data_IF_634116176719
#
_entry.id   IF_634116176719
#
_cell.length_a   1.000
_cell.length_b   1.000
_cell.length_c   1.000
_cell.angle_alpha   90.00
_cell.angle_beta   90.00
_cell.angle_gamma   90.00
#
_symmetry.space_group_name_H-M   'P 1'
#
loop_
_entity.id
_entity.type
_entity.pdbx_description
1 polymer ?
#
# COMPACT_ATOMS: atom_id res chain seq x y z
N UNK A 1 -21.96 16.03 -9.06
CA UNK A 1 -21.59 15.13 -7.93
C UNK A 1 -22.35 13.80 -8.87
N UNK A 2 -21.98 12.57 -8.83
CA UNK A 2 -22.49 12.15 -9.15
C UNK A 2 -22.89 11.31 -7.75
N UNK A 3 -24.35 10.73 -8.39
CA UNK A 3 -25.59 10.24 -7.01
C UNK A 3 -24.75 9.35 -6.02
N UNK A 4 -24.40 9.49 -4.76
CA UNK A 4 -23.77 8.72 -3.71
C UNK A 4 -24.78 7.37 -3.49
N UNK A 5 -25.73 6.71 -4.45
CA UNK A 5 -26.60 5.41 -4.13
C UNK A 5 -25.14 4.86 -5.20
N UNK A 6 -24.45 5.04 -6.00
CA UNK A 6 -23.77 3.65 -6.72
C UNK A 6 -23.42 2.87 -5.54
N UNK A 7 -23.27 1.82 -5.87
CA UNK A 7 -22.96 0.79 -5.23
C UNK A 7 -21.38 0.48 -5.37
N UNK A 8 -19.92 -0.16 -4.55
CA UNK A 8 -18.95 -0.44 -5.23
C UNK A 8 -19.01 -1.41 -5.98
N UNK A 9 -17.94 -1.07 -6.93
CA UNK A 9 -18.26 -2.24 -8.09
C UNK A 9 -17.11 -3.41 -8.22
N UNK A 10 -17.62 -4.28 -7.54
CA UNK A 10 -17.42 -5.78 -7.00
C UNK A 10 -17.16 -6.22 -8.14
N UNK A 11 -15.82 -7.30 -8.44
CA UNK A 11 -15.41 -7.72 -9.24
C UNK A 11 -15.08 -9.22 -9.44
N UNK A 12 -15.19 -10.50 -9.70
CA UNK A 12 -14.22 -11.87 -9.47
C UNK A 12 -13.68 -11.43 -10.39
N UNK A 13 -12.30 -11.99 -10.10
CA UNK A 13 -11.38 -11.51 -10.82
C UNK A 13 -9.97 -12.90 -10.76
N UNK A 14 -9.26 -13.43 -11.86
CA UNK A 14 -8.41 -14.66 -11.23
C UNK A 14 -7.35 -13.06 -10.59
N UNK A 15 -7.04 -14.61 -9.43
CA UNK A 15 -5.97 -13.97 -8.77
C UNK A 15 -4.75 -13.80 -9.38
N UNK A 16 -3.99 -14.19 -9.73
CA UNK A 16 -3.06 -13.74 -10.89
C UNK A 16 -3.09 -12.61 -11.44
N UNK A 17 -4.24 -11.99 -12.04
CA UNK A 17 -4.43 -10.70 -12.93
C UNK A 17 -4.29 -10.02 -11.75
N UNK A 18 -4.06 -9.62 -10.33
CA UNK A 18 -4.10 -8.60 -9.93
C UNK A 18 -2.53 -8.53 -8.95
N UNK A 19 -1.83 -7.34 -9.71
CA UNK A 19 -0.27 -7.23 -9.54
C UNK A 19 -0.33 -5.82 -8.25
N UNK A 20 0.47 -6.49 -7.29
CA UNK A 20 0.80 -5.47 -6.21
C UNK A 20 1.87 -4.64 -6.77
N UNK A 21 1.70 -3.26 -5.99
CA UNK A 21 2.68 -2.07 -7.28
C UNK A 21 3.63 -1.44 -5.29
N UNK A 22 3.40 -2.24 -4.21
CA UNK A 22 4.51 -2.58 -3.07
C UNK A 22 4.96 -3.79 -2.82
N UNK A 23 6.28 -3.59 -2.13
CA UNK A 23 6.52 -5.00 -1.71
C UNK A 23 5.50 -5.23 -0.60
N UNK A 24 6.15 -6.74 -0.45
CA UNK A 24 4.67 -7.40 0.79
C UNK A 24 5.83 -7.89 2.12
N UNK A 25 5.15 -8.32 3.16
CA UNK A 25 5.37 -8.95 4.20
C UNK A 25 5.51 -9.99 4.29
N UNK A 26 6.41 -11.04 3.73
CA UNK A 26 6.16 -12.70 3.82
C UNK A 26 5.46 -12.72 5.24
N UNK A 27 6.12 -12.66 6.20
CA UNK A 27 4.92 -13.12 8.17
C UNK A 27 3.55 -12.73 8.18
N UNK A 28 3.45 -11.51 7.71
CA UNK A 28 1.80 -10.88 7.58
C UNK A 28 1.02 -11.52 6.37
N UNK A 29 1.48 -12.00 5.57
CA UNK A 29 1.37 -12.96 4.34
C UNK A 29 0.59 -13.90 4.96
N UNK A 30 1.65 -14.72 5.49
CA UNK A 30 1.28 -16.33 6.30
C UNK A 30 0.28 -16.24 7.11
N UNK A 31 0.10 -15.07 8.46
CA UNK A 31 -0.96 -14.88 9.45
C UNK A 31 -2.07 -14.76 8.63
N UNK A 32 -2.33 -13.95 7.50
CA UNK A 32 -3.46 -13.66 6.83
C UNK A 32 -3.67 -14.39 6.15
N UNK A 33 -3.05 -15.83 5.69
CA UNK A 33 -3.66 -16.77 5.07
C UNK A 33 -3.98 -17.77 6.11
N UNK A 34 -3.40 -17.94 7.31
CA UNK A 34 -3.84 -19.01 8.09
C UNK A 34 -5.48 -18.07 8.71
N UNK A 35 -5.46 -16.52 9.16
CA UNK A 35 -6.81 -16.31 9.37
C UNK A 35 -7.71 -16.49 8.44
N UNK A 36 -7.46 -16.49 7.03
CA UNK A 36 -8.63 -16.20 6.05
C UNK A 36 -8.85 -17.66 6.38
N UNK A 37 -7.83 -18.90 5.84
CA UNK A 37 -8.63 -20.38 6.32
C UNK A 37 -9.40 -20.46 7.49
N UNK A 38 -9.33 -20.10 8.27
CA UNK A 38 -9.83 -19.97 9.98
C UNK A 38 -10.57 -19.66 9.59
N UNK A 39 -11.58 -18.51 9.20
CA UNK A 39 -12.48 -17.24 9.01
C UNK A 39 -13.47 -18.01 7.67
N UNK A 40 -12.82 -18.86 6.98
CA UNK A 40 -13.32 -19.29 5.90
C UNK A 40 -13.87 -18.45 4.79
N UNK A 41 -13.23 -17.28 5.24
CA UNK A 41 -14.39 -15.80 3.82
C UNK A 41 -12.97 -14.74 4.42
N UNK A 42 -13.45 -14.34 2.82
CA UNK A 42 -12.85 -13.04 2.24
C UNK A 42 -13.78 -11.49 2.83
N UNK A 43 -13.21 -11.02 3.94
CA UNK A 43 -13.71 -10.24 4.88
C UNK A 43 -13.95 -8.71 4.03
N UNK A 44 -12.83 -8.31 3.53
CA UNK A 44 -12.93 -7.12 2.84
C UNK A 44 -11.97 -7.04 1.31
N UNK A 45 -12.66 -6.52 0.20
CA UNK A 45 -11.90 -7.25 -0.84
C UNK A 45 -10.72 -6.08 -1.11
N UNK A 46 -9.91 -6.48 -1.88
CA UNK A 46 -8.87 -5.82 -2.29
C UNK A 46 -9.24 -4.32 -3.11
N UNK A 47 -8.94 -3.71 -2.96
CA UNK A 47 -8.85 -2.68 -3.97
C UNK A 47 -8.02 -2.17 -5.45
N UNK A 48 -8.15 -2.30 -6.49
CA UNK A 48 -7.80 -2.34 -7.74
C UNK A 48 -8.27 -1.46 -8.33
N UNK A 49 -7.28 -1.27 -9.81
CA UNK A 49 -7.62 -0.27 -10.79
C UNK A 49 -6.76 -1.17 -12.32
N UNK A 50 -7.82 -1.45 -13.51
CA UNK A 50 -7.07 -1.85 -14.55
C UNK A 50 -6.22 -0.69 -14.76
N UNK A 51 -5.08 -1.70 -15.56
CA UNK A 51 -3.95 -1.59 -15.95
C UNK A 51 -3.94 -1.20 -17.66
N UNK A 52 -4.35 0.31 -18.18
CA UNK A 52 -4.70 0.41 -19.80
C UNK A 52 -3.36 -0.64 -20.52
N UNK A 53 -4.47 -1.39 -21.14
CA UNK A 53 -4.08 -2.05 -22.27
C UNK A 53 -3.58 -3.60 -22.22
N UNK A 54 -3.87 -4.07 -20.94
CA UNK A 54 -3.49 -5.33 -20.45
C UNK A 54 -5.14 -5.55 -19.91
N UNK A 55 -5.35 -6.99 -19.31
CA UNK A 55 -6.68 -7.89 -18.51
C UNK A 55 -5.54 -7.95 -17.21
N UNK A 56 -4.63 -7.03 -16.33
CA UNK A 56 -4.30 -7.02 -15.32
C UNK A 56 -4.81 -5.74 -14.37
N UNK A 57 -4.63 -5.92 -13.20
CA UNK A 57 -5.09 -4.59 -12.53
C UNK A 57 -4.20 -4.20 -11.42
N UNK A 58 -3.66 -3.36 -11.08
CA UNK A 58 -2.71 -2.56 -10.14
C UNK A 58 -3.53 -2.56 -8.73
N UNK A 59 -2.92 -3.39 -7.69
CA UNK A 59 -3.43 -3.07 -6.33
C UNK A 59 -3.04 -2.21 -5.93
N UNK A 60 -4.87 -1.49 -5.59
CA UNK A 60 -4.07 -0.37 -4.67
C UNK A 60 -4.24 -0.09 -2.80
N UNK A 61 -4.98 -0.95 -2.63
CA UNK A 61 -5.02 -1.04 -1.35
C UNK A 61 -5.30 -3.02 -1.21
N UNK A 62 -4.88 -3.94 -0.16
CA UNK A 62 -4.72 -5.05 0.09
C UNK A 62 -3.86 -6.25 -0.86
N UNK A 63 -2.72 -5.76 -0.60
CA UNK A 63 -1.46 -6.46 -1.57
C UNK A 63 -1.19 -7.98 -0.27
N UNK A 64 -0.88 -7.67 0.81
CA UNK A 64 -0.90 -9.19 1.81
C UNK A 64 -2.02 -10.02 1.54
N UNK A 65 -3.49 -9.08 1.39
CA UNK A 65 -4.48 -9.96 0.94
C UNK A 65 -4.50 -10.79 -0.72
N UNK A 66 -3.76 -10.14 -1.36
CA UNK A 66 -3.88 -10.71 -2.50
C UNK A 66 -2.52 -11.75 -2.72
N UNK A 67 -1.55 -11.41 -1.74
CA UNK A 67 -0.76 -12.12 -1.66
C UNK A 67 -0.76 -13.44 -0.55
N UNK A 68 -1.54 -13.44 0.04
CA UNK A 68 -2.26 -14.43 0.70
C UNK A 68 -3.20 -16.05 -0.09
N UNK A 69 -3.93 -15.21 -0.84
CA UNK A 69 -4.53 -15.37 -2.29
C UNK A 69 -3.76 -16.68 -2.93
N UNK A 70 -2.73 -15.81 -3.44
CA UNK A 70 -1.17 -16.40 -3.91
C UNK A 70 -0.87 -17.90 -3.62
N UNK A 71 -0.80 -17.23 -2.18
CA UNK A 71 0.13 -18.13 -1.42
C UNK A 71 -0.94 -19.53 -1.13
N UNK A 72 -2.07 -19.64 -0.83
CA UNK A 72 -3.49 -20.40 -0.55
C UNK A 72 -3.59 -20.95 -2.16
N UNK A 73 -3.23 -20.79 -3.43
CA UNK A 73 -3.28 -21.47 -4.69
C UNK A 73 -4.95 -20.69 -5.00
N UNK A 74 -5.80 -19.94 -4.37
CA UNK A 74 -7.03 -19.75 -4.83
C UNK A 74 -7.14 -19.07 -6.15
N UNK A 75 -8.03 -19.40 -7.35
CA UNK A 75 -7.61 -18.99 -8.37
C UNK A 75 -7.94 -17.49 -8.71
N UNK A 76 -9.62 -17.52 -7.78
CA UNK A 76 -10.17 -16.21 -7.92
C UNK A 76 -10.21 -15.46 -7.02
N UNK A 77 -10.53 -14.24 -7.18
CA UNK A 77 -10.55 -13.45 -5.57
C UNK A 77 -11.76 -12.42 -6.48
N UNK A 78 -12.73 -11.77 -4.86
CA UNK A 78 -13.14 -10.68 -5.12
C UNK A 78 -13.02 -9.66 -4.79
N UNK A 79 -12.79 -8.34 -5.94
CA UNK A 79 -12.21 -7.09 -5.43
C UNK A 79 -13.08 -6.07 -5.91
N UNK A 80 -12.69 -4.88 -5.19
CA UNK A 80 -13.16 -3.81 -5.74
C UNK A 80 -12.65 -3.29 -6.88
N UNK A 81 -13.35 -2.52 -7.91
CA UNK A 81 -12.67 -1.84 -8.70
C UNK A 81 -12.59 -0.68 -8.72
N UNK A 82 -11.81 0.16 -9.33
CA UNK A 82 -12.12 2.18 -9.33
C UNK A 82 -11.41 2.07 -10.61
N UNK A 83 -11.54 3.36 -10.92
CA UNK A 83 -10.53 4.28 -12.42
C UNK A 83 -9.89 4.74 -11.56
N UNK A 84 -8.03 4.57 -11.94
CA UNK A 84 -7.22 5.27 -11.15
C UNK A 84 -7.02 6.49 -11.44
N UNK A 85 -8.18 7.24 -12.69
CA UNK A 85 -8.28 8.93 -12.99
C UNK A 85 -9.45 8.84 -12.65
N UNK A 86 -9.81 8.66 -11.05
CA UNK A 86 -11.14 9.35 -10.75
C UNK A 86 -10.35 10.25 -10.23
N UNK A 87 -11.34 11.64 -9.83
CA UNK A 87 -10.68 12.36 -8.85
C UNK A 87 -10.86 12.03 -7.18
N UNK A 88 -11.99 11.25 -6.92
CA UNK A 88 -11.75 10.33 -6.43
C UNK A 88 -10.84 10.10 -5.29
N UNK A 89 -10.26 9.10 -6.30
CA UNK A 89 -9.16 8.64 -5.69
C UNK A 89 -7.80 9.27 -6.13
N UNK A 90 -6.88 9.22 -4.85
CA UNK A 90 -6.40 9.96 -4.56
C UNK A 90 -5.06 9.48 -3.99
N UNK A 91 -3.89 9.36 -4.44
CA UNK A 91 -2.25 8.74 -4.11
C UNK A 91 -1.86 10.24 -3.29
N UNK A 92 -1.47 9.37 -1.73
CA UNK A 92 -0.92 10.03 -1.13
C UNK A 92 0.55 9.34 -0.65
N UNK A 93 1.56 9.66 0.34
CA UNK A 93 2.72 9.75 0.50
C UNK A 93 2.55 9.03 2.43
N UNK A 94 2.49 8.23 2.54
CA UNK A 94 3.11 7.76 4.33
C UNK A 94 4.51 7.67 4.31
N UNK A 95 5.13 8.64 5.22
CA UNK A 95 6.32 8.72 6.02
C UNK A 95 6.62 7.34 6.74
N UNK A 96 7.58 7.10 6.98
CA UNK A 96 8.24 5.98 7.56
C UNK A 96 8.73 6.82 9.40
N UNK A 97 7.87 6.26 10.52
CA UNK A 97 8.54 6.61 11.65
C UNK A 97 9.25 4.73 11.96
N UNK A 98 10.79 5.63 12.33
CA UNK A 98 11.14 4.47 13.07
C UNK A 98 11.75 3.90 14.07
N UNK A 99 11.47 3.22 14.79
CA UNK A 99 11.56 3.39 16.40
C UNK A 99 12.28 2.11 17.00
N UNK A 100 12.72 2.37 18.25
CA UNK A 100 13.29 0.93 18.86
C UNK A 100 14.63 0.58 18.21
N UNK A 101 15.11 1.19 17.40
CA UNK A 101 16.55 1.15 16.69
C UNK A 101 17.52 2.21 17.51
N UNK A 102 18.57 2.10 17.60
CA UNK A 102 20.03 2.56 18.18
C UNK A 102 20.30 3.84 16.57
N UNK A 103 20.11 5.06 17.10
CA UNK A 103 20.57 6.18 16.04
C UNK A 103 21.82 5.59 15.39
N UNK A 104 23.10 5.51 15.93
CA UNK A 104 24.10 5.16 15.55
C UNK A 104 24.01 4.13 14.44
N UNK A 105 23.12 2.82 15.01
CA UNK A 105 23.20 1.93 14.14
C UNK A 105 22.20 1.64 12.65
N UNK A 106 21.13 2.52 12.68
CA UNK A 106 20.35 3.43 11.51
C UNK A 106 21.20 4.32 10.78
N UNK A 107 22.25 4.84 11.44
CA UNK A 107 23.01 5.70 10.04
C UNK A 107 23.92 4.84 9.81
N UNK A 108 24.77 4.00 10.40
CA UNK A 108 25.63 2.68 9.93
C UNK A 108 24.47 2.37 8.87
N UNK A 109 23.70 1.90 8.89
CA UNK A 109 22.80 1.00 8.21
C UNK A 109 22.38 1.54 6.63
N UNK A 110 21.98 2.97 7.01
CA UNK A 110 21.74 3.70 5.33
C UNK A 110 23.46 3.86 4.96
N UNK A 111 24.40 4.14 5.41
CA UNK A 111 25.77 4.41 5.37
C UNK A 111 26.00 3.49 4.63
N UNK A 112 26.14 2.34 4.68
CA UNK A 112 26.30 1.13 3.96
C UNK A 112 25.97 1.05 2.82
N UNK A 113 25.07 1.31 2.58
CA UNK A 113 24.30 1.81 1.06
C UNK A 113 25.17 2.36 -0.31
N UNK A 114 25.14 1.07 -1.00
CA UNK A 114 26.50 1.51 -2.07
C UNK A 114 25.82 2.55 -2.88
N UNK A 115 26.26 3.83 -3.19
CA UNK A 115 25.88 5.16 -3.88
C UNK A 115 24.88 5.84 -3.09
N UNK A 116 24.78 5.97 -1.88
CA UNK A 116 24.20 7.04 -0.90
C UNK A 116 24.66 7.45 0.09
N UNK A 117 24.86 8.94 -0.27
CA UNK A 117 25.32 9.42 1.02
C UNK A 117 24.34 10.83 1.69
N UNK A 118 24.74 10.47 2.82
CA UNK A 118 23.61 11.16 3.81
C UNK A 118 24.12 13.08 4.25
N UNK A 119 23.42 13.93 3.57
CA UNK A 119 23.93 15.19 4.00
C UNK A 119 23.15 15.82 4.61
N UNK A 120 23.86 16.81 5.71
CA UNK A 120 23.01 18.26 6.52
C UNK A 120 22.45 18.86 5.88
N UNK A 121 21.49 19.08 6.04
CA UNK A 121 20.42 20.26 5.35
C UNK A 121 19.44 21.23 6.48
N UNK A 122 18.97 21.60 5.83
CA UNK A 122 17.84 22.53 6.39
C UNK A 122 16.38 21.77 6.60
N UNK A 123 15.32 21.61 6.87
CA UNK A 123 13.78 21.23 6.51
C UNK A 123 13.58 21.39 5.33
N UNK A 124 13.67 22.82 5.00
CA UNK A 124 13.06 23.43 3.49
C UNK A 124 13.78 23.29 2.88
N UNK A 125 15.07 22.92 3.00
CA UNK A 125 15.84 22.84 1.41
C UNK A 125 15.69 21.43 1.45
N UNK A 126 15.63 20.12 2.56
CA UNK A 126 15.25 18.95 2.27
C UNK A 126 13.90 18.37 1.40
N UNK A 127 13.23 19.10 1.92
CA UNK A 127 11.30 19.35 0.86
C UNK A 127 11.87 19.56 -0.32
N UNK A 128 12.46 21.04 -0.69
CA UNK A 128 12.84 21.32 -1.89
C UNK A 128 13.07 20.17 -2.89
N UNK A 129 14.70 19.79 -1.77
CA UNK A 129 15.68 18.43 -2.81
C UNK A 129 14.69 17.30 -3.33
N UNK A 130 13.58 16.97 -2.19
CA UNK A 130 12.91 15.53 -2.66
C UNK A 130 12.40 16.04 -3.78
N UNK A 131 11.08 17.55 -3.70
CA UNK A 131 10.11 17.56 -4.98
C UNK A 131 10.76 17.81 -6.13
N UNK A 132 11.89 18.48 -6.02
CA UNK A 132 12.92 18.60 -7.16
C UNK A 132 13.49 17.64 -8.08
N UNK A 133 14.06 15.96 -7.20
CA UNK A 133 14.30 14.77 -7.33
C UNK A 133 15.64 15.26 -6.98
N UNK A 134 16.20 16.43 -6.31
CA UNK A 134 17.53 16.22 -5.84
C UNK A 134 17.43 15.66 -4.60
N UNK A 135 16.61 14.93 -4.46
CA UNK A 135 17.07 14.04 -3.10
C UNK A 135 16.21 12.62 -3.30
N UNK A 136 16.41 11.15 -2.92
CA UNK A 136 15.48 10.10 -2.88
C UNK A 136 15.30 10.01 -1.66
N UNK A 137 14.87 10.67 -0.66
CA UNK A 137 14.35 10.49 0.56
C UNK A 137 15.17 11.92 1.67
N UNK A 138 14.25 12.12 2.43
CA UNK A 138 14.76 13.23 3.60
C UNK A 138 14.81 12.11 4.88
N UNK A 139 15.80 12.43 5.99
CA UNK A 139 15.78 11.87 7.31
C UNK A 139 15.32 13.29 8.41
N UNK A 140 14.76 13.14 9.44
CA UNK A 140 14.29 13.66 10.49
C UNK A 140 14.52 12.50 11.35
N UNK A 141 15.86 13.07 12.21
CA UNK A 141 16.36 12.56 13.71
C UNK A 141 16.35 13.64 14.53
N UNK A 142 16.57 13.64 15.66
CA UNK A 142 17.11 14.24 16.73
C UNK A 142 18.27 15.05 17.04
N UNK A 143 19.03 14.18 15.86
CA UNK A 143 20.60 15.32 15.20
C UNK A 143 19.82 16.64 14.18
N UNK A 144 19.20 16.14 13.69
CA UNK A 144 18.47 17.51 12.79
C UNK A 144 18.33 16.48 11.57
N UNK A 145 17.65 17.55 10.24
CA UNK A 145 17.52 16.85 8.67
C UNK A 145 19.19 16.63 7.87
N UNK A 146 18.63 15.30 7.15
CA UNK A 146 19.86 14.97 6.14
C UNK A 146 18.62 14.53 5.39
N UNK A 147 19.23 15.04 4.01
CA UNK A 147 19.17 14.58 2.71
C UNK A 147 19.49 12.77 2.29
N UNK A 148 18.81 12.46 1.46
CA UNK A 148 19.46 10.94 1.19
C UNK A 148 19.73 11.53 -0.34
N UNK A 149 21.11 11.48 -0.90
CA UNK A 149 21.35 11.44 -2.55
C UNK A 149 22.41 10.62 -2.84
N UNK A 150 22.71 10.71 -4.65
CA UNK A 150 23.33 9.96 -5.07
C UNK A 150 24.74 10.54 -5.86
N UNK A 151 25.34 10.44 -5.01
CA UNK A 151 26.82 11.47 -5.72
C UNK A 151 27.18 11.11 -6.74
N UNK A 152 27.00 9.41 -7.58
CA UNK A 152 27.59 8.77 -8.54
C UNK A 152 26.71 8.61 -9.86
N UNK A 153 25.63 9.85 -9.43
CA UNK A 153 24.71 10.14 -10.61
C UNK A 153 23.77 8.90 -11.11
N UNK A 154 23.13 8.71 -9.95
CA UNK A 154 22.49 7.02 -9.89
C UNK A 154 21.18 8.16 -9.64
N UNK A 155 20.03 7.83 -10.57
CA UNK A 155 18.82 8.49 -10.52
C UNK A 155 18.03 8.53 -8.86
N UNK A 156 17.91 9.37 -8.60
CA UNK A 156 16.84 9.20 -7.25
C UNK A 156 15.55 9.35 -6.91
N UNK A 157 15.10 9.43 -8.37
CA UNK A 157 14.01 8.32 -8.62
C UNK A 157 13.62 6.81 -8.74
N UNK A 158 15.36 6.12 -8.76
CA UNK A 158 15.38 4.78 -8.74
C UNK A 158 14.61 3.85 -7.61
N UNK A 159 13.55 3.15 -8.00
CA UNK A 159 12.98 2.65 -6.82
C UNK A 159 13.85 1.54 -6.04
N UNK A 160 14.68 0.90 -6.56
CA UNK A 160 15.56 0.55 -6.01
C UNK A 160 16.32 0.91 -5.21
N UNK A 161 16.81 2.32 -5.26
CA UNK A 161 17.70 2.72 -4.29
C UNK A 161 16.63 3.00 -2.74
N UNK A 162 14.78 3.34 -3.02
CA UNK A 162 14.09 3.38 -2.26
C UNK A 162 13.95 2.07 -1.51
N UNK A 163 14.02 1.19 -2.21
CA UNK A 163 14.02 0.06 -1.87
C UNK A 163 15.17 -0.41 -1.03
N UNK A 164 16.19 -0.21 -0.72
CA UNK A 164 17.86 -0.41 -0.36
C UNK A 164 17.42 0.49 0.87
N UNK A 165 17.06 1.80 1.06
CA UNK A 165 16.58 2.44 2.35
C UNK A 165 15.85 2.04 3.20
N UNK A 166 14.30 1.68 2.63
CA UNK A 166 13.59 1.13 3.64
C UNK A 166 14.05 -0.25 4.09
N UNK A 167 14.95 -1.56 2.78
CA UNK A 167 15.99 -2.56 3.87
C UNK A 167 16.62 -2.15 5.06
N UNK A 168 17.25 -1.24 4.64
CA UNK A 168 18.44 -1.43 5.87
C UNK A 168 18.36 -1.27 7.60
N UNK A 169 16.46 -0.84 7.39
CA UNK A 169 16.08 -0.50 8.71
C UNK A 169 15.32 -1.79 9.07
N UNK A 170 14.28 -2.04 7.72
CA UNK A 170 13.29 -3.26 7.88
C UNK A 170 13.65 -4.44 8.86
N UNK A 171 12.86 -4.99 9.73
CA UNK A 171 12.93 -6.09 10.26
C UNK A 171 13.87 -5.65 11.46
N UNK A 172 14.04 -4.45 11.76
CA UNK A 172 15.67 -4.66 12.52
C UNK A 172 14.77 -3.40 13.62
N UNK A 173 13.59 -2.45 13.08
CA UNK A 173 13.48 -1.66 13.96
C UNK A 173 11.34 -1.81 13.97
N UNK A 174 10.51 -1.16 14.44
CA UNK A 174 9.57 -0.93 14.09
C UNK A 174 9.05 0.25 13.38
N UNK A 175 8.11 0.13 12.45
CA UNK A 175 8.05 1.04 11.62
C UNK A 175 6.23 1.24 11.41
N UNK A 176 6.53 2.47 11.81
CA UNK A 176 5.14 3.08 11.94
C UNK A 176 4.38 3.73 10.97
N UNK A 177 3.72 4.46 10.30
CA UNK A 177 2.97 5.19 9.41
C UNK A 177 2.59 6.71 9.98
N UNK A 178 3.36 7.93 9.26
CA UNK A 178 2.88 9.23 9.53
C UNK A 178 2.34 9.95 8.64
N UNK A 179 1.30 10.86 8.67
CA UNK A 179 1.32 11.85 7.33
C UNK A 179 2.29 12.87 7.69
N UNK A 180 2.93 13.39 8.38
CA UNK A 180 3.88 14.71 8.14
C UNK A 180 5.44 14.38 9.11
N UNK A 181 5.83 15.37 8.49
CA UNK A 181 7.33 15.50 8.48
C UNK A 181 7.78 16.12 10.52
N UNK A 182 6.63 16.11 11.13
CA UNK A 182 7.16 17.48 11.88
C UNK A 182 7.79 16.47 13.17
N UNK A 183 8.80 16.57 13.23
CA UNK A 183 9.72 16.09 14.60
C UNK A 183 9.02 15.73 15.97
N UNK A 184 8.61 16.76 16.47
CA UNK A 184 8.07 17.03 17.80
C UNK A 184 6.95 16.60 18.16
N UNK A 185 6.09 16.38 16.74
CA UNK A 185 4.30 15.48 16.69
C UNK A 185 4.75 14.40 16.86
N UNK A 186 5.69 13.72 15.53
CA UNK A 186 5.75 12.10 15.81
C UNK A 186 6.82 11.59 17.37
N UNK A 187 7.46 12.70 17.63
CA UNK A 187 8.22 12.12 19.08
C UNK A 187 7.38 11.94 20.36
N UNK A 188 5.98 13.25 20.48
CA UNK A 188 4.85 12.85 21.31
C UNK A 188 4.38 11.30 21.35
N UNK A 189 3.81 10.83 19.87
CA UNK A 189 3.32 9.80 19.92
C UNK A 189 4.13 8.76 19.73
N UNK A 190 5.34 8.71 19.54
CA UNK A 190 6.53 7.33 19.18
C UNK A 190 7.01 7.81 20.29
N UNK A 191 7.49 7.76 21.81
CA UNK A 191 8.85 8.09 22.33
C UNK A 191 10.06 7.53 22.31
N UNK A 192 10.21 6.16 21.71
CA UNK A 192 10.94 5.22 21.07
C UNK A 192 11.52 5.77 19.85
N UNK A 193 11.41 6.78 18.90
CA UNK A 193 11.39 7.38 17.72
C UNK A 193 12.78 7.49 17.50
N UNK A 194 13.24 6.34 16.27
CA UNK A 194 14.50 6.81 16.09
C UNK A 194 14.76 8.04 15.15
N UNK A 195 14.31 7.67 13.57
CA UNK A 195 14.01 8.57 12.95
C UNK A 195 12.87 8.85 11.89
N UNK A 196 12.44 9.33 11.49
CA UNK A 196 11.39 9.82 10.23
C UNK A 196 11.83 9.20 8.91
N UNK A 197 12.19 9.01 8.05
CA UNK A 197 12.11 8.75 6.92
C UNK A 197 11.12 9.00 5.70
N UNK A 198 11.51 9.91 4.88
CA UNK A 198 10.40 11.03 3.89
C UNK A 198 10.44 10.24 2.98
N UNK A 199 9.70 9.86 1.98
CA UNK A 199 9.71 10.11 1.05
C UNK A 199 8.80 10.27 -0.40
N UNK A 200 9.33 10.56 -1.43
CA UNK A 200 9.03 11.51 -2.75
C UNK A 200 7.32 11.23 -2.59
N UNK A 201 6.64 11.72 -3.53
CA UNK A 201 5.42 11.39 -3.80
C UNK A 201 5.34 11.44 -5.23
N UNK A 202 4.23 9.94 -5.63
CA UNK A 202 4.11 9.55 -6.74
C UNK A 202 2.53 9.82 -7.05
N UNK A 203 2.35 10.02 -8.14
CA UNK A 203 1.66 10.17 -9.31
C UNK A 203 0.71 8.36 -9.59
N UNK A 204 -0.44 8.57 -10.48
CA UNK A 204 -1.21 6.88 -10.40
C UNK A 204 0.07 6.39 -12.03
N UNK A 205 0.45 7.45 -13.01
CA UNK A 205 1.57 7.19 -13.78
C UNK A 205 2.32 6.36 -13.33
N UNK A 206 2.98 7.07 -12.22
CA UNK A 206 4.47 6.48 -12.29
C UNK A 206 4.49 5.13 -11.18
N UNK A 207 3.06 5.12 -10.50
CA UNK A 207 2.47 3.34 -9.78
C UNK A 207 2.24 2.43 -11.52
N UNK A 208 1.33 2.83 -12.06
CA UNK A 208 1.50 1.81 -13.33
C UNK A 208 2.75 1.65 -14.34
N UNK A 209 3.54 2.52 -14.40
CA UNK A 209 4.95 2.48 -15.14
C UNK A 209 5.34 1.21 -14.35
N UNK A 210 5.64 1.86 -13.02
CA UNK A 210 6.23 0.46 -11.70
C UNK A 210 5.86 -1.15 -11.80
N UNK A 211 4.42 -1.02 -11.83
CA UNK A 211 4.22 -2.25 -12.36
C UNK A 211 4.19 -3.09 -13.38
N UNK A 212 4.30 -2.43 -14.44
CA UNK A 212 4.59 -2.65 -15.72
C UNK A 212 5.96 -2.98 -16.13
N UNK A 213 6.74 -2.91 -15.22
CA UNK A 213 8.18 -2.98 -15.27
C UNK A 213 8.58 -4.22 -14.59
N UNK A 214 7.69 -4.62 -13.76
CA UNK A 214 7.60 -5.79 -12.61
C UNK A 214 8.38 -5.58 -11.69
N UNK A 215 8.43 -3.84 -11.34
CA UNK A 215 9.22 -3.11 -10.18
C UNK A 215 8.12 -3.08 -9.32
N UNK A 216 8.75 -2.79 -7.84
CA UNK A 216 8.15 -2.70 -6.40
C UNK A 216 8.09 -1.52 -6.62
N UNK A 217 7.20 -0.17 -5.34
CA UNK A 217 7.52 0.27 -4.50
C UNK A 217 7.91 -0.23 -3.12
N UNK A 218 8.50 0.58 -2.18
CA UNK A 218 8.94 0.06 -0.58
C UNK A 218 7.52 -0.37 -0.19
N UNK A 219 7.25 -1.25 0.75
CA UNK A 219 5.73 -1.88 1.42
C UNK A 219 5.40 -0.56 2.41
N UNK A 220 4.37 0.05 2.06
CA UNK A 220 3.70 1.19 3.28
C UNK A 220 4.17 2.61 3.01
N UNK A 221 4.80 2.84 1.91
CA UNK A 221 4.98 4.32 1.08
C UNK A 221 4.31 5.03 0.73
N UNK A 222 3.01 4.33 -0.04
CA UNK A 222 2.06 4.52 -0.89
C UNK A 222 0.31 4.59 0.09
N UNK A 223 -0.11 5.69 -0.44
CA UNK A 223 -1.69 6.38 0.59
C UNK A 223 -2.65 6.46 -0.38
N UNK A 224 -3.64 5.41 -0.20
CA UNK A 224 -4.44 5.27 -1.52
C UNK A 224 -5.97 6.28 -0.61
N UNK A 225 -6.43 6.83 -0.96
CA UNK A 225 -7.46 7.94 -0.51
C UNK A 225 -8.30 7.54 -1.32
N UNK A 226 -8.90 6.39 -1.27
CA UNK A 226 -10.28 6.46 -2.25
C UNK A 226 -11.77 5.78 -1.22
N UNK A 227 -13.39 6.83 -1.96
CA UNK A 227 -14.22 6.53 -1.39
C UNK A 227 -14.85 5.59 -2.08
N UNK A 228 -16.53 5.25 -0.93
CA UNK A 228 -17.07 4.45 -1.38
C UNK A 228 -16.25 2.99 -0.92
N UNK A 229 -15.57 2.82 -0.05
CA UNK A 229 -14.91 1.58 0.47
C UNK A 229 -15.67 0.07 0.40
N UNK A 230 -16.17 -1.31 -0.49
CA UNK A 230 -16.79 -1.94 0.26
C UNK A 230 -15.81 -2.90 1.09
N UNK A 231 -16.69 -2.74 2.65
CA UNK A 231 -16.15 -3.24 3.91
C UNK A 231 -17.18 -4.69 4.43
N UNK A 232 -16.36 -5.51 4.77
CA UNK A 232 -17.27 -6.54 5.34
C UNK A 232 -18.58 -7.23 4.23
N UNK A 233 -17.51 -7.53 3.32
CA UNK A 233 -18.15 -8.43 2.53
C UNK A 233 -18.18 -9.77 2.41
N UNK A 234 -18.16 -10.15 3.05
CA UNK A 234 -17.20 -11.58 3.90
C UNK A 234 -17.83 -12.92 2.95
N UNK A 235 -16.88 -12.83 1.73
CA UNK A 235 -17.97 -13.77 0.40
C UNK A 235 -16.76 -15.13 1.36
N UNK A 236 -17.67 -15.87 0.73
CA UNK A 236 -16.91 -17.93 1.52
C UNK A 236 -15.67 -17.86 0.24
N UNK A 237 -15.00 -18.60 1.27
CA UNK A 237 -13.56 -18.92 0.77
C UNK A 237 -14.24 -19.95 -0.06
N UNK A 238 -14.86 -21.07 0.09
CA UNK A 238 -15.51 -22.53 -0.51
C UNK A 238 -15.67 -22.09 -2.27
N UNK A 239 -16.22 -21.20 -2.16
CA UNK A 239 -16.85 -20.12 -3.77
C UNK A 239 -15.75 -19.73 -4.60
N UNK A 240 -14.71 -19.14 -3.76
CA UNK A 240 -13.37 -18.65 -4.54
C UNK A 240 -12.18 -19.37 -4.78
N UNK A 241 -11.91 -20.58 -4.12
CA UNK A 241 -11.08 -21.54 -4.21
C UNK A 241 -12.20 -22.89 -4.85
N UNK A 242 -13.76 -22.87 -5.34
CA UNK A 242 -14.03 -24.12 -6.19
C UNK A 242 -13.38 -24.10 -7.37
N UNK A 243 -13.32 -25.36 -7.90
CA UNK A 243 -13.06 -25.65 -9.41
C UNK A 243 -14.39 -25.36 -10.13
N UNK A 244 -14.35 -24.02 -10.85
CA UNK A 244 -15.41 -23.29 -11.36
C UNK A 244 -14.59 -22.31 -12.36
N UNK A 245 -15.19 -22.40 -13.29
CA UNK A 245 -14.80 -21.46 -14.34
C UNK A 245 -15.22 -19.75 -14.08
N UNK A 246 -14.22 -18.81 -14.36
CA UNK A 246 -14.62 -17.49 -14.53
C UNK A 246 -16.30 -16.77 -14.45
N UNK A 247 -16.85 -17.73 -15.23
CA UNK A 247 -17.85 -16.81 -15.49
C UNK A 247 -19.39 -17.33 -14.73
N UNK A 248 -19.06 -18.74 -14.17
CA UNK A 248 -19.97 -19.36 -13.42
C UNK A 248 -19.88 -18.27 -11.94
N UNK A 249 -18.67 -17.93 -11.36
CA UNK A 249 -18.49 -17.50 -10.08
C UNK A 249 -18.29 -15.76 -10.32
N UNK A 250 -18.74 -15.17 -11.67
CA UNK A 250 -19.15 -14.14 -12.03
C UNK A 250 -21.13 -13.74 -11.89
N UNK A 251 -21.28 -14.71 -12.19
CA UNK A 251 -22.66 -15.08 -11.88
C UNK A 251 -22.98 -15.07 -10.74
N UNK A 252 -22.30 -16.13 -10.01
CA UNK A 252 -22.88 -16.56 -8.42
C UNK A 252 -22.35 -14.32 -7.69
N UNK A 253 -21.65 -14.38 -8.22
CA UNK A 253 -21.75 -12.82 -7.49
C UNK A 253 -22.64 -12.05 -7.72
N UNK A 254 -23.51 -11.78 -8.84
CA UNK A 254 -24.22 -11.48 -9.09
C UNK A 254 -25.98 -11.69 -8.33
N UNK A 255 -25.70 -12.95 -8.09
CA UNK A 255 -26.88 -13.19 -7.36
C UNK A 255 -26.77 -12.84 -6.37
N UNK A 256 -25.60 -12.73 -5.68
CA UNK A 256 -25.17 -12.89 -4.10
C UNK A 256 -25.37 -11.38 -4.04
N UNK A 257 -24.87 -10.38 -5.15
CA UNK A 257 -24.96 -8.55 -4.73
C UNK A 257 -26.86 -8.51 -4.76
N UNK A 258 -27.26 -9.17 -5.65
CA UNK A 258 -28.95 -9.36 -6.07
C UNK A 258 -29.58 -9.40 -4.11
N UNK A 259 -29.28 -10.54 -4.41
CA UNK A 259 -29.40 -10.89 -2.57
C UNK A 259 -29.44 -10.38 -1.70
N UNK A 260 -28.42 -9.87 -1.66
CA UNK A 260 -28.06 -8.33 -0.26
C UNK A 260 -28.76 -7.38 -0.38
N UNK A 261 -28.69 -6.63 -1.69
CA UNK A 261 -30.03 -5.64 -1.84
C UNK A 261 -31.36 -5.84 -2.00
N UNK A 262 -31.90 -7.17 -2.04
CA UNK A 262 -33.46 -7.72 -2.01
C UNK A 262 -33.25 -7.70 0.00
N UNK A 263 -32.49 -7.97 0.35
CA UNK A 263 -32.78 -7.94 2.09
C UNK A 263 -32.33 -6.93 2.82
N UNK A 264 -31.81 -5.59 2.17
CA UNK A 264 -31.41 -4.56 2.68
C UNK A 264 -30.50 -4.88 3.75
N UNK A 265 -29.37 -5.93 3.21
CA UNK A 265 -28.19 -6.19 4.06
C UNK A 265 -26.64 -5.30 3.63
N UNK A 266 -27.33 -4.11 2.65
CA UNK A 266 -26.27 -2.94 2.35
C UNK A 266 -26.17 -2.13 3.26
N UNK A 267 -25.43 -1.38 3.79
CA UNK A 267 -25.63 -0.08 4.30
C UNK A 267 -24.71 1.21 3.82
N UNK A 268 -24.71 2.29 3.84
CA UNK A 268 -23.96 2.85 3.32
C UNK A 268 -23.72 4.13 4.52
N UNK A 269 -22.04 4.36 4.48
CA UNK A 269 -21.89 5.70 5.62
C UNK A 269 -21.82 6.72 4.69
N UNK A 270 -21.79 7.84 5.18
CA UNK A 270 -21.08 9.05 3.74
C UNK A 270 -20.19 9.90 4.97
N UNK A 271 -20.38 9.35 6.36
CA UNK A 271 -19.61 10.08 7.37
C UNK A 271 -18.21 9.17 8.05
N UNK A 272 -16.87 10.12 8.15
CA UNK A 272 -15.66 9.13 8.24
C UNK A 272 -16.47 8.51 9.70
N UNK A 273 -15.84 6.88 9.15
CA UNK A 273 -16.24 5.88 10.04
C UNK A 273 -14.59 5.47 10.83
N UNK A 274 -14.37 4.99 11.84
CA UNK A 274 -13.63 3.90 12.30
C UNK A 274 -14.20 3.16 12.31
N UNK A 275 -13.07 1.65 11.97
CA UNK A 275 -13.38 0.40 12.01
C UNK A 275 -12.29 -0.50 13.31
N UNK A 276 -13.11 -1.12 14.15
CA UNK A 276 -12.01 -1.97 15.29
C UNK A 276 -11.86 -3.34 14.44
N UNK A 277 -12.63 -3.96 13.87
CA UNK A 277 -12.67 -5.39 13.06
C UNK A 277 -11.67 -6.35 12.46
N UNK A 278 -10.69 -5.42 12.32
CA UNK A 278 -9.25 -6.19 11.42
C UNK A 278 -8.43 -6.42 12.51
#
# INVERSE_FOLDING_TARGET
MKDSTELPDLRMLPTESLLPHEDFDPRRVKRLSQRIEKEGRLKNPPIVAPIPGTDDFVVLDGANRVMAFVAMQVPHMVAQVVSYGDPGVELDTWYHVVAGMDLAEFDAALTSITGLELLDCTLEFAREALKTNQAAAYIVCERGVRKAVSPEGRRLDDIHLLNDIVRAYRGKADIFRASNDVWEIQKHFYPGITALVIFPRYNPADILHTVRNGDKVPSGITRHLIPHRALNINIPLDVLAADLDLERKRAWLEDWLMERMAANAIRYYAESTFSFDE
#
